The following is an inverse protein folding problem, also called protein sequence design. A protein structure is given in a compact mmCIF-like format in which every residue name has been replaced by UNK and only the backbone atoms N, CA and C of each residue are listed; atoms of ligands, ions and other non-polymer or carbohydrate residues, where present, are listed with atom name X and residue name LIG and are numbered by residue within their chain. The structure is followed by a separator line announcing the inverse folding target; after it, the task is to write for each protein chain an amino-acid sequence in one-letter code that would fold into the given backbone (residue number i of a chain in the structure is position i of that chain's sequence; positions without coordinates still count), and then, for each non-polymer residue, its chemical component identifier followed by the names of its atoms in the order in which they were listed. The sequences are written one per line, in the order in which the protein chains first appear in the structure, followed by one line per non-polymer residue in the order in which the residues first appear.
data_IF_559148922971
#
_entry.id   IF_559148922971
#
_cell.length_a   1.000
_cell.length_b   1.000
_cell.length_c   1.000
_cell.angle_alpha   90.00
_cell.angle_beta   90.00
_cell.angle_gamma   90.00
#
_symmetry.space_group_name_H-M   'P 1'
#
loop_
_entity.id
_entity.type
_entity.pdbx_description
1 polymer ?
#
# COMPACT_ATOMS: atom_id res chain seq x y z
N UNK A 1 -43.11 56.94 46.39
CA UNK A 1 -43.31 55.27 45.73
C UNK A 1 -42.32 54.86 44.86
N UNK A 2 -41.74 54.01 45.54
CA UNK A 2 -40.52 53.32 45.04
C UNK A 2 -40.74 52.04 43.46
N UNK A 3 -39.99 52.65 42.69
CA UNK A 3 -39.55 51.81 41.73
C UNK A 3 -39.26 50.35 41.66
N UNK A 4 -39.87 49.32 41.91
CA UNK A 4 -39.44 47.79 41.92
C UNK A 4 -39.01 47.78 40.32
N UNK A 5 -37.00 47.27 40.16
CA UNK A 5 -36.71 46.86 39.07
C UNK A 5 -37.24 45.16 39.05
N UNK A 6 -37.85 44.86 38.00
CA UNK A 6 -37.74 43.18 37.17
C UNK A 6 -36.37 42.86 36.64
N UNK A 7 -35.68 42.06 38.22
CA UNK A 7 -34.51 40.85 37.83
C UNK A 7 -34.62 40.40 37.03
N UNK A 8 -33.80 40.90 35.57
CA UNK A 8 -33.61 39.46 34.54
C UNK A 8 -33.52 38.06 34.78
N UNK A 9 -34.48 37.43 34.34
CA UNK A 9 -34.20 35.88 35.07
C UNK A 9 -33.01 35.32 34.67
N UNK A 10 -32.09 34.87 35.92
CA UNK A 10 -31.30 33.72 35.44
C UNK A 10 -31.48 32.30 34.71
N UNK A 11 -30.56 32.11 33.89
CA UNK A 11 -30.14 31.18 33.14
C UNK A 11 -29.47 30.45 34.47
N UNK A 12 -29.85 28.83 34.82
CA UNK A 12 -29.36 28.32 35.24
C UNK A 12 -28.12 27.23 34.30
N UNK A 13 -26.87 27.89 35.20
CA UNK A 13 -25.52 28.21 34.32
C UNK A 13 -25.09 26.50 34.82
N UNK A 14 -25.32 26.30 35.48
CA UNK A 14 -24.83 24.91 36.24
C UNK A 14 -25.26 23.70 35.37
N UNK A 15 -26.84 23.61 35.45
CA UNK A 15 -27.30 22.70 34.63
C UNK A 15 -27.02 22.43 33.00
N UNK A 16 -26.85 23.58 32.64
CA UNK A 16 -26.00 24.00 31.28
C UNK A 16 -25.01 23.53 31.11
N UNK A 17 -24.41 23.87 32.10
CA UNK A 17 -22.48 22.79 32.14
C UNK A 17 -22.69 21.86 32.00
N UNK A 18 -23.33 21.04 32.83
CA UNK A 18 -23.68 19.35 33.52
C UNK A 18 -24.00 19.12 31.83
N UNK A 19 -25.23 19.49 31.33
CA UNK A 19 -25.54 18.40 29.89
C UNK A 19 -24.15 19.04 29.10
N UNK A 20 -23.92 19.89 28.70
CA UNK A 20 -22.44 19.97 27.63
C UNK A 20 -21.87 19.27 28.11
N UNK A 21 -21.00 19.04 29.21
CA UNK A 21 -20.48 17.68 29.74
C UNK A 21 -20.23 16.61 29.58
N UNK A 22 -21.66 16.09 29.90
CA UNK A 22 -22.07 14.84 29.59
C UNK A 22 -22.26 14.85 28.30
N UNK A 23 -22.86 15.29 26.94
CA UNK A 23 -22.46 15.16 25.47
C UNK A 23 -21.16 14.96 25.37
N UNK A 24 -20.19 15.94 25.81
CA UNK A 24 -18.80 16.32 25.37
C UNK A 24 -17.90 14.56 25.46
N UNK A 25 -18.21 14.20 27.00
CA UNK A 25 -18.33 12.88 27.41
C UNK A 25 -18.31 11.78 26.18
N UNK A 26 -19.76 11.72 26.63
CA UNK A 26 -20.32 10.84 25.74
C UNK A 26 -19.65 11.35 23.82
N UNK A 27 -19.85 12.36 23.31
CA UNK A 27 -19.05 12.45 21.88
C UNK A 27 -17.36 11.76 22.41
N UNK A 28 -16.56 12.10 23.11
CA UNK A 28 -15.41 11.68 23.57
C UNK A 28 -15.65 9.91 23.58
N UNK A 29 -16.45 9.38 23.93
CA UNK A 29 -16.29 8.30 24.54
C UNK A 29 -16.82 7.30 23.38
N UNK A 30 -17.83 7.42 22.71
CA UNK A 30 -18.34 7.04 21.47
C UNK A 30 -17.40 7.59 20.30
N UNK A 31 -16.70 8.01 20.17
CA UNK A 31 -15.71 8.22 19.02
C UNK A 31 -14.73 7.39 19.16
N UNK A 32 -15.42 6.08 18.20
CA UNK A 32 -14.55 5.29 17.70
C UNK A 32 -13.55 5.85 16.91
N UNK A 33 -12.05 5.84 16.90
CA UNK A 33 -11.52 5.83 15.78
C UNK A 33 -11.43 4.82 14.79
N UNK A 34 -12.39 4.56 13.60
CA UNK A 34 -12.16 3.55 12.99
C UNK A 34 -10.84 3.37 12.16
N UNK A 35 -10.15 2.46 12.67
CA UNK A 35 -9.08 2.27 11.93
C UNK A 35 -8.91 1.30 11.60
N UNK A 36 -9.33 2.01 10.31
CA UNK A 36 -8.51 1.11 8.80
C UNK A 36 -7.58 0.30 8.66
N UNK A 37 -8.19 -0.97 8.78
CA UNK A 37 -6.57 -1.78 8.68
C UNK A 37 -5.33 -1.30 7.91
N UNK A 38 -4.13 -1.07 8.73
CA UNK A 38 -3.03 -0.15 8.23
C UNK A 38 -2.57 -1.79 7.46
N UNK A 39 -1.40 -1.46 6.19
CA UNK A 39 -0.42 -2.05 5.98
C UNK A 39 0.59 -2.15 6.62
N UNK A 40 0.38 -4.06 6.53
CA UNK A 40 1.73 -4.16 7.09
C UNK A 40 3.19 -3.77 6.47
N UNK A 41 3.66 -3.05 6.12
CA UNK A 41 4.67 -2.71 5.74
C UNK A 41 6.12 -3.05 6.50
N UNK A 42 6.77 -3.94 6.49
CA UNK A 42 8.03 -3.49 7.28
C UNK A 42 8.95 -2.22 6.64
N UNK A 43 9.36 -1.66 7.20
CA UNK A 43 10.00 -0.38 6.36
C UNK A 43 11.50 -1.02 6.07
N UNK A 44 12.23 -0.75 4.54
CA UNK A 44 13.31 -1.01 4.74
C UNK A 44 14.19 -0.47 6.13
N UNK A 45 15.54 -0.74 6.58
CA UNK A 45 16.36 0.07 7.78
C UNK A 45 16.99 0.82 6.88
N UNK A 46 16.62 2.11 7.92
CA UNK A 46 16.96 3.71 7.53
C UNK A 46 18.74 3.60 7.85
N UNK A 47 19.40 4.52 6.30
CA UNK A 47 20.64 4.71 5.75
C UNK A 47 20.85 6.04 5.76
N UNK A 48 21.90 6.36 6.34
CA UNK A 48 22.46 7.85 6.20
C UNK A 48 22.95 8.08 4.35
N UNK A 49 22.94 6.87 3.54
CA UNK A 49 23.80 6.58 2.10
C UNK A 49 22.04 7.09 1.53
N UNK A 50 21.99 7.75 0.40
CA UNK A 50 21.13 7.81 -0.13
C UNK A 50 20.69 6.64 -1.20
N UNK A 51 19.54 6.60 -1.00
CA UNK A 51 19.44 5.11 -2.10
C UNK A 51 20.18 5.25 -3.39
N UNK A 52 20.87 4.36 -3.66
CA UNK A 52 21.37 4.12 -4.86
C UNK A 52 20.95 4.34 -5.98
N UNK A 53 21.23 5.56 -7.02
CA UNK A 53 20.22 6.03 -8.54
C UNK A 53 19.98 4.65 -8.53
N UNK A 54 18.53 3.80 -8.80
CA UNK A 54 18.12 2.75 -9.86
C UNK A 54 18.07 3.09 -11.03
N UNK A 55 20.00 2.66 -11.38
CA UNK A 55 20.01 2.68 -12.93
C UNK A 55 19.15 1.86 -13.64
N UNK A 56 18.19 1.31 -13.79
CA UNK A 56 16.78 0.73 -14.09
C UNK A 56 16.92 0.51 -15.73
N UNK A 57 17.75 0.11 -16.64
CA UNK A 57 17.43 -0.40 -17.79
C UNK A 57 15.93 -0.56 -18.20
N UNK A 58 14.88 0.16 -18.50
CA UNK A 58 13.32 0.20 -18.75
C UNK A 58 12.94 -1.10 -19.10
N UNK A 59 13.54 -2.31 -19.37
CA UNK A 59 13.18 -3.59 -19.83
C UNK A 59 13.26 -3.97 -18.39
N UNK A 60 14.05 -3.88 -17.14
CA UNK A 60 13.90 -4.94 -16.20
C UNK A 60 12.86 -3.82 -14.54
N UNK A 61 12.33 -2.82 -15.67
CA UNK A 61 10.84 -2.21 -14.65
C UNK A 61 9.84 -2.52 -15.06
N UNK A 62 8.55 -3.01 -14.14
CA UNK A 62 7.22 -3.35 -14.43
C UNK A 62 6.62 -1.90 -14.28
N UNK A 63 5.89 -1.48 -14.93
CA UNK A 63 5.45 -0.16 -14.88
C UNK A 63 3.53 -0.40 -14.49
N UNK A 64 3.47 -0.21 -12.91
CA UNK A 64 2.16 -0.52 -12.31
C UNK A 64 1.48 1.19 -12.40
N UNK A 65 0.39 1.18 -13.24
CA UNK A 65 -0.25 2.98 -12.64
C UNK A 65 -1.26 2.62 -12.09
N UNK A 66 -1.94 3.52 -11.50
CA UNK A 66 -3.20 3.05 -10.89
C UNK A 66 -3.99 4.67 -11.24
N UNK A 67 -5.98 4.75 -11.21
CA UNK A 67 -5.36 6.08 -11.99
C UNK A 67 -7.00 6.25 -11.26
N UNK A 68 -7.04 7.61 -10.68
CA UNK A 68 -8.72 8.60 -10.16
C UNK A 68 -10.01 7.71 -10.24
N UNK A 69 -10.06 6.64 -11.09
CA UNK A 69 -11.44 5.69 -11.33
C UNK A 69 -11.01 4.36 -11.37
N UNK A 70 -9.93 4.33 -10.23
CA UNK A 70 -9.44 2.75 -9.80
C UNK A 70 -9.10 1.50 -10.85
N UNK A 71 -9.01 2.57 -12.19
CA UNK A 71 -8.58 1.54 -13.29
C UNK A 71 -6.69 1.09 -13.45
N UNK A 72 -6.50 -0.21 -13.54
CA UNK A 72 -5.58 -0.49 -13.39
C UNK A 72 -5.06 -0.62 -14.66
N UNK A 73 -3.32 0.30 -15.20
CA UNK A 73 -2.41 0.17 -16.07
C UNK A 73 -1.71 -0.66 -15.90
N UNK A 74 -1.05 -1.79 -16.78
CA UNK A 74 0.31 -2.61 -16.19
C UNK A 74 0.71 -2.08 -17.71
N UNK A 75 2.20 -1.19 -17.57
CA UNK A 75 3.12 -1.22 -18.59
C UNK A 75 1.98 -0.17 -19.53
N UNK A 76 1.46 0.00 -20.71
CA UNK A 76 0.83 0.74 -21.56
C UNK A 76 -0.99 0.13 -21.85
N UNK A 77 -1.19 -1.42 -21.25
CA UNK A 77 -2.60 -2.15 -20.74
C UNK A 77 -3.29 -1.92 -19.76
N UNK A 78 -4.26 -1.28 -20.07
CA UNK A 78 -5.68 -1.74 -19.19
C UNK A 78 -6.22 -3.05 -18.50
N UNK A 79 -5.73 -3.26 -17.47
CA UNK A 79 -5.16 -4.64 -16.96
C UNK A 79 -6.53 -4.43 -15.36
N UNK A 80 -6.85 -6.03 -15.40
CA UNK A 80 -8.20 -6.21 -14.25
C UNK A 80 -6.92 -6.17 -13.17
N UNK A 81 -6.81 -6.34 -11.85
CA UNK A 81 -5.99 -6.59 -10.59
C UNK A 81 -6.17 -7.60 -10.28
N UNK A 82 -6.77 -8.83 -10.76
CA UNK A 82 -6.99 -10.43 -10.20
C UNK A 82 -6.17 -10.66 -11.69
N UNK A 83 -5.39 -10.34 -12.62
CA UNK A 83 -4.43 -10.70 -13.49
C UNK A 83 -3.04 -9.96 -13.24
N UNK A 84 -3.03 -8.95 -11.76
CA UNK A 84 -1.56 -8.07 -11.90
C UNK A 84 -0.74 -9.40 -11.44
N UNK A 85 -0.83 -10.43 -10.46
CA UNK A 85 -0.53 -11.43 -9.94
C UNK A 85 0.24 -12.13 -10.65
N UNK A 86 -0.84 -12.41 -12.17
CA UNK A 86 0.61 -13.49 -12.58
C UNK A 86 1.22 -12.97 -13.52
N UNK A 87 0.68 -11.31 -14.22
CA UNK A 87 1.48 -10.67 -14.90
C UNK A 87 2.82 -10.38 -14.34
N UNK A 88 2.50 -10.20 -13.10
CA UNK A 88 4.19 -9.76 -11.93
C UNK A 88 4.71 -10.94 -11.88
N UNK A 89 4.50 -11.87 -11.72
CA UNK A 89 5.14 -13.84 -11.63
C UNK A 89 6.05 -13.69 -13.10
N UNK A 90 5.23 -13.68 -14.32
CA UNK A 90 5.79 -13.48 -15.51
C UNK A 90 6.92 -12.79 -15.40
N UNK A 91 6.57 -11.36 -15.46
CA UNK A 91 7.64 -10.37 -15.48
C UNK A 91 8.85 -10.81 -14.76
N UNK A 92 8.49 -11.14 -13.34
CA UNK A 92 10.00 -11.31 -12.55
C UNK A 92 10.55 -12.59 -13.47
N UNK A 93 10.15 -13.89 -13.53
CA UNK A 93 10.67 -14.72 -14.17
C UNK A 93 10.76 -15.24 -15.66
N UNK A 94 11.25 -13.99 -16.17
CA UNK A 94 11.17 -14.32 -17.64
C UNK A 94 12.91 -14.80 -17.86
N UNK A 95 13.62 -14.29 -16.86
CA UNK A 95 14.80 -14.88 -16.82
C UNK A 95 15.84 -14.50 -18.52
N UNK A 96 15.27 -13.20 -19.00
CA UNK A 96 15.81 -12.68 -20.02
C UNK A 96 15.15 -13.40 -21.31
N UNK A 97 13.98 -14.23 -21.19
CA UNK A 97 13.51 -15.03 -22.46
C UNK A 97 12.89 -14.18 -23.44
N UNK A 98 12.09 -12.96 -22.80
CA UNK A 98 11.42 -12.17 -23.92
C UNK A 98 12.14 -10.94 -23.34
N UNK A 99 12.90 -10.47 -24.57
CA UNK A 99 13.17 -8.96 -24.70
C UNK A 99 12.78 -8.18 -23.90
N UNK A 100 10.86 -8.19 -24.10
CA UNK A 100 10.57 -6.97 -23.06
C UNK A 100 9.84 -7.40 -21.68
N UNK A 101 10.45 -8.61 -21.17
CA UNK A 101 10.69 -8.52 -19.48
C UNK A 101 11.91 -8.53 -18.97
N UNK A 102 11.89 -8.75 -17.92
CA UNK A 102 13.42 -8.57 -16.91
C UNK A 102 14.18 -9.69 -17.35
N UNK A 103 15.31 -9.35 -17.68
CA UNK A 103 16.49 -10.37 -17.41
C UNK A 103 16.47 -11.23 -16.06
N UNK A 104 16.08 -11.33 -15.32
CA UNK A 104 16.47 -11.49 -14.06
C UNK A 104 15.78 -11.43 -12.46
N UNK A 105 14.86 -11.97 -11.39
CA UNK A 105 14.50 -11.64 -10.73
C UNK A 105 15.34 -10.96 -9.46
N UNK A 106 16.90 -10.88 -9.47
CA UNK A 106 17.45 -10.21 -8.93
C UNK A 106 17.58 -8.90 -9.18
N UNK A 107 17.48 -8.55 -10.66
CA UNK A 107 17.33 -6.91 -11.37
C UNK A 107 16.09 -6.44 -11.64
N UNK A 108 14.75 -7.40 -11.51
CA UNK A 108 13.64 -6.65 -11.70
C UNK A 108 12.93 -5.63 -10.15
N UNK A 109 12.15 -4.65 -11.20
CA UNK A 109 11.84 -3.83 -10.38
C UNK A 109 10.37 -3.44 -10.58
N UNK A 110 9.28 -3.42 -9.96
CA UNK A 110 8.15 -2.96 -9.60
C UNK A 110 7.74 -1.85 -9.67
N UNK A 111 7.59 -0.47 -10.40
CA UNK A 111 7.29 0.87 -10.35
C UNK A 111 5.69 0.73 -10.30
N UNK A 112 5.75 1.11 -8.77
CA UNK A 112 3.92 0.89 -8.50
C UNK A 112 3.16 3.27 -8.21
N UNK A 113 2.55 3.21 -8.93
CA UNK A 113 2.15 4.61 -9.15
C UNK A 113 0.58 4.65 -8.84
N UNK A 114 0.10 5.20 -7.64
CA UNK A 114 -1.45 5.66 -7.76
C UNK A 114 -1.60 7.31 -7.98
N UNK A 115 -2.28 7.67 -8.52
CA UNK A 115 -3.50 8.77 -8.35
C UNK A 115 -4.05 9.03 -7.57
N UNK A 116 -3.92 10.62 -6.79
CA UNK A 116 -4.34 10.83 -5.80
C UNK A 116 -5.64 10.41 -5.42
N UNK A 117 -6.81 10.64 -6.58
CA UNK A 117 -8.41 10.31 -6.36
C UNK A 117 -8.35 8.83 -6.59
N UNK A 118 -7.28 7.59 -6.55
CA UNK A 118 -8.02 6.46 -6.30
C UNK A 118 -8.36 6.15 -4.76
N UNK A 119 -9.14 5.41 -4.95
CA UNK A 119 -9.86 4.75 -3.72
C UNK A 119 -8.54 3.59 -2.90
N UNK A 120 -8.46 4.02 -1.67
CA UNK A 120 -7.68 3.13 -1.06
C UNK A 120 -8.00 1.51 -0.91
N UNK A 121 -8.88 0.86 -1.41
CA UNK A 121 -9.62 -0.17 -1.19
C UNK A 121 -8.61 -0.61 -2.54
N UNK A 122 -8.55 -0.08 -3.41
CA UNK A 122 -7.87 -0.38 -4.70
C UNK A 122 -6.92 -0.31 -4.44
N UNK A 123 -6.31 0.72 -4.19
CA UNK A 123 -4.76 0.72 -3.95
C UNK A 123 -4.15 -0.50 -2.67
N UNK A 124 -4.70 -0.53 -1.92
CA UNK A 124 -4.51 -2.34 -1.50
C UNK A 124 -4.98 -3.25 -1.76
N UNK A 125 -5.81 -4.06 -2.66
CA UNK A 125 -5.58 -4.82 -3.51
C UNK A 125 -4.63 -4.67 -4.78
N UNK A 126 -4.53 -3.29 -4.96
CA UNK A 126 -2.96 -3.71 -5.65
C UNK A 126 -1.86 -4.33 -5.22
N UNK A 127 -1.54 -3.71 -3.79
CA UNK A 127 -0.09 -3.98 -3.14
C UNK A 127 -0.44 -5.50 -2.90
N UNK A 128 -1.72 -5.91 -2.56
CA UNK A 128 -2.19 -7.38 -2.09
C UNK A 128 -1.11 -8.14 -3.37
N UNK A 129 -1.65 -7.91 -4.45
CA UNK A 129 -1.43 -8.85 -5.50
C UNK A 129 0.30 -8.73 -5.95
N UNK A 130 0.68 -7.57 -5.93
CA UNK A 130 1.58 -7.44 -6.06
C UNK A 130 3.24 -8.55 -5.32
N UNK A 131 2.53 -7.87 -4.13
CA UNK A 131 3.15 -9.11 -2.73
C UNK A 131 2.69 -10.39 -2.77
N UNK A 132 1.79 -10.81 -3.43
CA UNK A 132 0.94 -12.42 -3.96
C UNK A 132 2.05 -12.87 -4.75
N UNK A 133 2.24 -12.44 -5.59
CA UNK A 133 3.05 -12.58 -6.92
C UNK A 133 4.42 -12.82 -5.93
N UNK A 134 5.37 -11.87 -5.03
CA UNK A 134 6.83 -12.73 -4.83
C UNK A 134 6.84 -13.75 -3.48
N UNK A 135 5.36 -13.88 -2.56
CA UNK A 135 5.17 -14.92 -1.90
C UNK A 135 5.24 -16.25 -3.03
N UNK A 136 4.09 -15.76 -4.14
CA UNK A 136 3.96 -17.21 -5.03
C UNK A 136 4.87 -17.70 -5.52
N UNK A 137 6.31 -16.81 -5.73
CA UNK A 137 7.44 -17.41 -6.61
C UNK A 137 8.45 -17.85 -5.44
N UNK A 138 8.52 -17.17 -4.08
CA UNK A 138 9.25 -17.71 -3.47
C UNK A 138 8.76 -19.30 -2.79
N UNK A 139 7.31 -19.31 -2.73
CA UNK A 139 7.11 -20.71 -2.36
C UNK A 139 7.02 -21.63 -3.27
N UNK A 140 7.36 -21.72 -4.57
CA UNK A 140 7.90 -22.54 -5.71
C UNK A 140 9.38 -22.44 -5.48
N UNK A 141 10.06 -21.39 -5.48
CA UNK A 141 11.54 -21.86 -5.09
C UNK A 141 11.47 -22.44 -4.03
N UNK A 142 11.37 -22.05 -2.87
CA UNK A 142 11.46 -22.93 -1.24
C UNK A 142 11.04 -24.50 -2.09
N UNK A 143 9.98 -25.02 -2.50
CA UNK A 143 9.67 -26.23 -3.01
C UNK A 143 10.50 -26.90 -4.14
N UNK A 144 10.83 -26.21 -4.83
CA UNK A 144 11.68 -27.28 -5.94
C UNK A 144 13.50 -27.00 -4.93
N UNK A 145 13.59 -26.50 -3.75
CA UNK A 145 15.38 -26.40 -3.33
C UNK A 145 14.59 -27.42 -1.72
N UNK A 146 13.79 -26.95 -1.02
CA UNK A 146 14.03 -28.02 0.09
C UNK A 146 12.65 -28.39 0.38
N UNK A 147 11.97 -29.05 -0.79
CA UNK A 147 10.64 -29.60 -0.78
C UNK A 147 9.81 -29.36 0.39
N UNK A 148 9.28 -27.68 0.19
CA UNK A 148 8.41 -27.06 1.47
C UNK A 148 8.60 -26.00 0.69
N UNK A 149 7.04 -25.47 1.44
CA UNK A 149 6.46 -23.84 1.37
C UNK A 149 7.52 -22.86 1.75
N UNK A 150 7.36 -22.57 1.69
CA UNK A 150 8.07 -20.61 2.12
C UNK A 150 7.74 -20.37 3.24
N UNK A 151 6.91 -20.51 3.50
CA UNK A 151 5.87 -20.27 4.79
C UNK A 151 6.61 -21.38 5.48
N UNK A 152 6.74 -22.37 5.91
CA UNK A 152 6.61 -23.24 6.70
C UNK A 152 8.33 -23.65 6.94
N UNK A 153 9.31 -22.60 6.14
CA UNK A 153 10.66 -22.79 6.50
C UNK A 153 10.83 -22.68 8.07
N UNK A 154 11.39 -22.59 8.91
CA UNK A 154 12.11 -22.36 10.04
C UNK A 154 13.59 -21.86 10.29
N UNK A 155 13.92 -22.31 9.28
CA UNK A 155 15.61 -22.10 9.03
C UNK A 155 15.67 -20.82 8.60
N UNK A 156 16.39 -20.06 9.08
CA UNK A 156 16.78 -18.79 9.05
C UNK A 156 17.58 -18.24 7.89
N UNK A 157 18.79 -19.58 7.36
CA UNK A 157 19.60 -19.59 6.35
C UNK A 157 18.50 -19.48 5.27
N UNK A 158 18.02 -20.71 4.97
CA UNK A 158 17.34 -21.41 4.44
C UNK A 158 16.18 -20.10 3.73
N UNK A 159 15.35 -19.26 4.87
CA UNK A 159 14.65 -18.46 4.50
C UNK A 159 15.58 -17.16 3.41
N UNK A 160 16.52 -17.00 4.06
CA UNK A 160 17.10 -15.80 3.63
C UNK A 160 18.14 -16.13 1.84
N UNK A 161 18.50 -17.50 1.80
CA UNK A 161 18.66 -18.01 0.69
C UNK A 161 17.60 -17.73 -0.67
N UNK A 162 16.03 -17.81 0.21
CA UNK A 162 14.67 -17.88 -0.78
C UNK A 162 14.66 -16.36 -1.00
N UNK A 163 14.77 -15.30 0.34
CA UNK A 163 14.92 -14.07 -0.09
C UNK A 163 15.27 -13.20 -0.93
N UNK A 164 16.62 -13.82 -1.12
CA UNK A 164 18.03 -13.81 -1.92
C UNK A 164 17.48 -13.50 -2.90
N UNK A 165 17.29 -15.04 -3.60
CA UNK A 165 16.64 -15.57 -4.69
C UNK A 165 15.79 -14.01 -5.27
N UNK A 166 14.74 -14.28 -4.81
CA UNK A 166 13.69 -13.19 -5.23
C UNK A 166 13.59 -11.73 -4.24
N UNK A 167 14.19 -10.73 -4.26
CA UNK A 167 14.31 -9.40 -3.19
C UNK A 167 13.02 -9.23 -3.79
N UNK A 168 12.40 -8.48 -2.77
CA UNK A 168 11.19 -8.01 -3.16
C UNK A 168 11.46 -6.13 -3.36
N UNK A 169 11.47 -5.82 -4.49
CA UNK A 169 11.48 -4.40 -4.89
C UNK A 169 10.78 -3.74 -5.56
N UNK A 170 9.57 -3.18 -4.64
CA UNK A 170 8.59 -2.93 -4.95
C UNK A 170 9.26 -1.01 -4.84
N UNK A 171 8.99 -0.36 -6.53
CA UNK A 171 9.51 1.30 -5.61
C UNK A 171 7.85 1.89 -5.61
N UNK A 172 7.71 2.41 -5.25
CA UNK A 172 6.16 3.39 -4.76
C UNK A 172 6.82 4.59 -4.87
N UNK A 173 6.22 5.56 -6.14
CA UNK A 173 6.63 7.03 -6.13
C UNK A 173 5.08 7.63 -5.90
N UNK A 174 5.43 9.01 -5.74
CA UNK A 174 4.90 10.00 -5.04
C UNK A 174 3.50 10.32 -5.95
N UNK A 175 2.29 10.28 -5.75
CA UNK A 175 1.20 10.31 -6.04
C UNK A 175 1.01 11.37 -6.95
N UNK A 176 0.88 11.64 -8.22
CA UNK A 176 0.49 12.25 -9.21
C UNK A 176 -0.57 12.36 -9.93
N UNK A 177 -0.89 13.62 -10.57
CA UNK A 177 -2.08 13.38 -10.86
C UNK A 177 -1.99 12.62 -12.40
N UNK A 178 -2.14 11.33 -12.79
CA UNK A 178 -2.09 10.69 -13.81
C UNK A 178 -3.56 10.27 -14.58
N UNK A 179 -3.79 11.09 -15.61
CA UNK A 179 -5.33 11.07 -16.28
C UNK A 179 -6.37 12.53 -15.78
N UNK A 180 -5.82 13.18 -15.32
CA UNK A 180 -6.95 14.54 -15.07
C UNK A 180 -6.63 14.50 -16.64
N UNK A 181 -7.80 14.73 -17.68
CA UNK A 181 -8.15 15.07 -18.40
C UNK A 181 -8.00 16.15 -19.82
N UNK A 182 -7.00 16.47 -20.17
CA UNK A 182 -6.93 17.41 -21.58
C UNK A 182 -8.44 17.93 -21.63
N UNK A 183 -8.57 18.74 -21.75
CA UNK A 183 -10.40 19.87 -22.07
C UNK A 183 -10.11 19.55 -23.23
#
# INVERSE_FOLDING_TARGET
MGKKTRGTPEINASSMADIAFLLLIFFLVTTEIAIDEGINVVLPPWTNEPPPPIETNNRNTLIVNLNARDQLQVEEELTDVRMLRDLTKQFINNNGVDPHQSDNPQVAVVSFKGDRGTSYDMYIQVYNELRGAYNDLRDEAAKRKFGKEFTELTDTTKINEIKDMYPIRISEAEPSEFGAGTK
#
